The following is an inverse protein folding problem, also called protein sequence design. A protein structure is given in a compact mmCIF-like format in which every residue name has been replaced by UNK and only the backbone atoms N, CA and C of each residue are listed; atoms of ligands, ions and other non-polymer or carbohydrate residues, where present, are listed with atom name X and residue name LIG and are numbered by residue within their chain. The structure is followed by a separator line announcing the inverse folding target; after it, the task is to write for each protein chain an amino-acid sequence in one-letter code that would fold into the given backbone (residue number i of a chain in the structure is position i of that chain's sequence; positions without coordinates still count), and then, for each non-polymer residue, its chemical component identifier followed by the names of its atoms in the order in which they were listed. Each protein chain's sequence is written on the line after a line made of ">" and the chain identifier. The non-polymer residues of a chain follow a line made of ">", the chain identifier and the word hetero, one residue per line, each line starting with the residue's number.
data_IF_880388611792
#
_entry.id   IF_880388611792
#
_cell.length_a   1.000
_cell.length_b   1.000
_cell.length_c   1.000
_cell.angle_alpha   90.00
_cell.angle_beta   90.00
_cell.angle_gamma   90.00
#
_symmetry.space_group_name_H-M   'P 1'
#
loop_
_entity.id
_entity.type
_entity.pdbx_description
1 polymer ?
#
# COMPACT_ATOMS: atom_id res chain seq x y z
N UNK A 1 25.02 51.35 32.35
CA UNK A 1 24.82 50.54 30.56
C UNK A 1 24.24 49.94 31.10
N UNK A 2 22.86 49.54 30.69
CA UNK A 2 22.15 48.49 30.28
C UNK A 2 22.12 47.49 29.53
N UNK A 3 22.57 46.13 29.97
CA UNK A 3 22.88 45.31 29.11
C UNK A 3 21.33 44.19 28.97
N UNK A 4 20.88 44.47 27.60
CA UNK A 4 19.46 43.58 27.29
C UNK A 4 20.16 41.81 27.13
N UNK A 5 20.18 40.75 27.96
CA UNK A 5 19.88 39.86 27.09
C UNK A 5 18.46 39.11 26.96
N UNK A 6 18.60 39.35 25.77
CA UNK A 6 17.44 38.46 24.54
C UNK A 6 17.85 36.98 24.61
N UNK A 7 16.76 36.38 25.46
CA UNK A 7 16.68 34.69 25.32
C UNK A 7 16.05 34.50 24.45
N UNK A 8 16.98 33.73 23.06
CA UNK A 8 16.32 33.52 22.15
C UNK A 8 15.80 31.89 22.29
N UNK A 9 14.15 31.26 22.58
CA UNK A 9 13.92 29.93 22.72
C UNK A 9 13.21 29.52 21.62
N UNK A 10 14.49 28.45 21.14
CA UNK A 10 13.97 28.05 19.71
C UNK A 10 13.27 27.01 20.32
N UNK A 11 11.67 27.19 20.27
CA UNK A 11 10.76 26.12 19.88
C UNK A 11 10.92 24.88 19.05
N UNK A 12 11.90 24.10 18.59
CA UNK A 12 11.58 22.78 17.77
C UNK A 12 9.88 22.22 18.27
N UNK A 13 9.38 22.32 17.26
CA UNK A 13 7.88 21.63 17.37
C UNK A 13 8.61 20.15 16.32
N UNK A 14 8.82 19.05 17.02
CA UNK A 14 8.73 17.90 16.26
C UNK A 14 7.49 17.62 16.07
N UNK A 15 7.05 18.21 15.03
CA UNK A 15 5.85 17.17 14.06
C UNK A 15 5.91 15.51 14.07
N UNK A 16 5.42 15.01 14.85
CA UNK A 16 5.40 13.63 14.53
C UNK A 16 4.29 13.25 13.29
N UNK A 17 4.88 12.70 12.10
CA UNK A 17 4.39 12.57 11.12
C UNK A 17 4.35 11.30 11.53
N UNK A 18 2.65 10.73 11.27
CA UNK A 18 2.18 9.63 11.57
C UNK A 18 2.59 9.30 9.80
N UNK A 19 3.69 8.79 9.47
CA UNK A 19 3.74 7.66 8.51
C UNK A 19 2.88 6.60 8.48
N UNK A 20 2.09 6.36 7.42
CA UNK A 20 1.28 4.80 8.04
C UNK A 20 2.15 3.77 8.05
N UNK A 21 2.40 2.91 8.82
CA UNK A 21 2.68 2.24 9.91
C UNK A 21 3.05 1.28 8.78
N UNK A 22 4.20 1.11 8.09
CA UNK A 22 4.82 0.15 7.28
C UNK A 22 4.96 -1.22 7.80
N UNK A 23 4.85 -1.26 9.38
CA UNK A 23 4.87 -2.06 10.25
C UNK A 23 3.76 -3.74 9.89
N UNK A 24 2.86 -2.58 9.41
CA UNK A 24 1.43 -3.20 9.50
C UNK A 24 1.75 -3.77 7.91
N UNK A 25 1.98 -3.74 7.01
CA UNK A 25 1.89 -4.40 5.37
C UNK A 25 2.70 -5.39 5.37
N UNK A 26 3.84 -4.84 6.61
CA UNK A 26 4.62 -6.53 6.46
C UNK A 26 4.32 -8.13 6.96
N UNK A 27 3.70 -8.89 6.04
CA UNK A 27 2.93 -9.96 6.14
C UNK A 27 2.74 -11.15 4.78
N UNK A 28 2.27 -11.97 5.54
CA UNK A 28 1.86 -12.96 3.78
C UNK A 28 0.35 -12.44 3.86
N UNK A 29 0.22 -12.18 2.49
CA UNK A 29 -1.21 -11.81 2.04
C UNK A 29 -1.66 -12.85 0.95
N UNK A 30 -2.70 -13.83 1.21
CA UNK A 30 -3.49 -14.32 0.29
C UNK A 30 -4.46 -13.28 -0.40
N UNK A 31 -4.17 -14.15 -1.83
CA UNK A 31 -5.14 -13.16 -2.62
C UNK A 31 -6.48 -13.51 -2.46
N UNK A 32 -7.97 -13.20 -1.73
CA UNK A 32 -9.42 -13.38 -2.20
C UNK A 32 -9.57 -13.44 -3.09
N UNK A 33 -9.60 -12.34 -3.98
CA UNK A 33 -10.56 -11.83 -5.42
C UNK A 33 -9.92 -10.38 -5.48
N UNK A 34 -10.23 -9.94 -7.32
CA UNK A 34 -10.20 -9.17 -7.70
C UNK A 34 -11.35 -8.71 -8.50
N UNK A 35 -11.77 -7.28 -7.91
CA UNK A 35 -12.98 -6.71 -8.65
C UNK A 35 -12.45 -5.32 -10.01
N UNK A 36 -12.89 -5.73 -10.87
CA UNK A 36 -12.72 -5.07 -12.48
C UNK A 36 -13.00 -3.29 -11.83
N UNK A 37 -12.38 -2.36 -12.78
CA UNK A 37 -13.04 -1.07 -12.41
C UNK A 37 -14.24 -0.94 -13.44
N UNK A 38 -15.37 0.24 -13.11
CA UNK A 38 -16.30 0.93 -13.51
C UNK A 38 -16.33 0.34 -15.20
N UNK A 39 -15.32 0.70 -15.80
CA UNK A 39 -15.33 0.61 -17.41
C UNK A 39 -15.25 -0.67 -17.94
N UNK A 40 -14.76 -1.61 -16.91
CA UNK A 40 -14.54 -2.78 -17.01
C UNK A 40 -14.67 -4.36 -16.06
N UNK A 41 -16.07 -4.41 -15.17
CA UNK A 41 -16.26 -4.70 -14.42
C UNK A 41 -16.23 -6.30 -14.69
N UNK A 42 -15.80 -6.86 -13.45
CA UNK A 42 -14.79 -8.54 -13.74
C UNK A 42 -15.04 -9.03 -12.06
N UNK A 43 -14.92 -10.28 -12.16
CA UNK A 43 -14.44 -10.65 -11.09
C UNK A 43 -13.91 -11.78 -10.66
N UNK A 44 -12.67 -11.81 -10.57
CA UNK A 44 -11.74 -12.60 -10.14
C UNK A 44 -11.34 -13.17 -9.16
N UNK A 45 -11.56 -14.46 -9.14
CA UNK A 45 -11.24 -15.65 -7.57
C UNK A 45 -10.49 -16.40 -7.78
N UNK A 46 -10.08 -17.28 -6.85
CA UNK A 46 -9.04 -18.40 -6.87
C UNK A 46 -10.20 -19.56 -7.97
N UNK A 47 -11.03 -19.49 -7.90
CA UNK A 47 -12.05 -20.61 -8.04
C UNK A 47 -12.12 -20.31 -9.96
N UNK A 48 -12.58 -18.89 -9.88
CA UNK A 48 -12.97 -18.50 -11.41
C UNK A 48 -11.91 -18.65 -12.22
N UNK A 49 -10.49 -18.12 -12.25
CA UNK A 49 -9.10 -18.43 -12.87
C UNK A 49 -8.13 -19.68 -12.70
N UNK A 50 -8.23 -20.49 -11.70
CA UNK A 50 -7.99 -21.95 -11.41
C UNK A 50 -6.50 -21.70 -11.35
N UNK A 51 -5.78 -20.30 -9.93
CA UNK A 51 -4.56 -20.67 -9.66
C UNK A 51 -5.13 -19.80 -8.10
N UNK A 52 -4.39 -19.86 -7.08
CA UNK A 52 -3.85 -19.16 -5.94
C UNK A 52 -2.51 -18.35 -6.09
N UNK A 53 -2.64 -17.10 -5.63
CA UNK A 53 -1.81 -15.93 -5.46
C UNK A 53 -1.64 -15.51 -4.26
N UNK A 54 -0.84 -15.31 -3.75
CA UNK A 54 -0.08 -14.44 -1.84
C UNK A 54 1.00 -13.62 -2.55
N UNK A 55 1.20 -12.63 -1.64
CA UNK A 55 2.03 -11.54 -1.97
C UNK A 55 2.52 -11.65 -0.39
N UNK A 56 3.93 -11.17 -0.49
CA UNK A 56 4.73 -11.67 0.83
C UNK A 56 5.72 -9.68 0.82
N UNK A 57 4.97 -9.49 1.52
CA UNK A 57 5.57 -7.51 2.39
C UNK A 57 6.59 -8.25 3.40
N UNK A 58 7.98 -7.84 2.63
CA UNK A 58 9.29 -7.80 4.17
C UNK A 58 9.69 -7.04 4.65
N UNK A 59 10.35 -7.17 5.79
CA UNK A 59 11.21 -5.79 6.65
C UNK A 59 11.65 -5.05 5.71
N UNK A 60 12.63 -5.65 4.58
CA UNK A 60 13.92 -5.14 3.68
C UNK A 60 13.44 -4.34 2.36
N UNK A 61 11.75 -4.14 2.50
CA UNK A 61 11.70 -3.30 1.46
C UNK A 61 10.95 -4.09 0.28
N UNK A 62 10.96 -5.69 0.73
CA UNK A 62 10.81 -5.93 -1.28
C UNK A 62 9.55 -6.90 -0.54
N UNK A 63 8.80 -7.33 -1.96
CA UNK A 63 7.56 -7.86 -2.16
C UNK A 63 7.92 -9.30 -2.53
N UNK A 64 7.62 -10.28 -2.69
CA UNK A 64 7.07 -11.93 -3.35
C UNK A 64 5.97 -12.38 -3.43
N UNK A 65 5.96 -12.48 -4.63
CA UNK A 65 5.04 -13.01 -5.66
C UNK A 65 4.65 -14.35 -5.69
N UNK A 66 3.88 -15.23 -5.33
CA UNK A 66 3.33 -16.37 -5.68
C UNK A 66 1.84 -16.45 -6.46
N UNK A 67 2.27 -18.14 -7.26
CA UNK A 67 1.64 -18.41 -7.80
C UNK A 67 1.18 -19.49 -7.86
N UNK A 68 0.74 -20.47 -7.51
CA UNK A 68 0.20 -21.78 -6.92
C UNK A 68 1.07 -22.47 -5.79
N UNK A 69 1.32 -21.20 -5.05
CA UNK A 69 2.91 -21.57 -3.95
C UNK A 69 3.72 -21.79 -4.76
N UNK A 70 4.39 -21.36 -5.93
CA UNK A 70 6.07 -21.21 -6.51
C UNK A 70 6.12 -19.92 -6.97
N UNK A 71 7.21 -18.89 -6.31
CA UNK A 71 7.75 -17.94 -6.52
C UNK A 71 7.74 -17.65 -7.88
N UNK A 72 6.96 -16.36 -8.73
CA UNK A 72 7.03 -15.84 -9.98
C UNK A 72 7.79 -14.64 -9.95
N UNK A 73 7.97 -13.45 -8.59
CA UNK A 73 8.44 -12.87 -8.89
C UNK A 73 9.37 -11.53 -7.49
N UNK A 74 10.16 -12.03 -7.50
CA UNK A 74 10.60 -10.69 -6.14
C UNK A 74 11.17 -9.60 -6.23
N UNK A 75 10.39 -8.56 -5.95
CA UNK A 75 10.67 -6.77 -6.47
C UNK A 75 10.77 -5.95 -5.18
N UNK A 76 11.53 -5.04 -5.21
CA UNK A 76 11.03 -3.56 -4.47
C UNK A 76 9.79 -3.28 -4.18
N UNK A 77 9.02 -2.78 -2.72
CA UNK A 77 8.04 -2.56 -3.15
C UNK A 77 8.31 -1.05 -2.16
N UNK A 78 7.49 0.11 -2.41
CA UNK A 78 7.88 1.40 -1.84
C UNK A 78 6.13 1.57 -1.41
N UNK A 79 6.07 2.57 -0.06
CA UNK A 79 5.10 3.17 0.37
C UNK A 79 5.38 4.79 1.07
N UNK A 80 4.39 5.47 -0.40
CA UNK A 80 4.57 6.96 0.06
C UNK A 80 3.12 7.78 -0.04
N UNK A 81 3.16 8.64 0.59
CA UNK A 81 2.18 9.71 0.10
C UNK A 81 2.00 9.47 -0.91
N UNK A 82 0.62 10.00 -1.86
CA UNK A 82 0.44 10.86 -2.77
C UNK A 82 -1.03 10.64 -3.63
N UNK A 83 -1.58 11.42 -4.56
CA UNK A 83 -2.77 11.80 -4.72
C UNK A 83 -3.25 10.70 -5.12
N UNK A 84 -4.60 9.82 -5.39
CA UNK A 84 -5.00 8.91 -6.02
C UNK A 84 -6.42 9.35 -7.12
N UNK A 85 -6.52 8.68 -7.62
CA UNK A 85 -6.76 9.06 -8.89
C UNK A 85 -8.23 9.56 -9.04
N UNK A 86 -8.76 8.62 -8.07
CA UNK A 86 -10.22 8.56 -8.36
C UNK A 86 -10.97 9.81 -7.50
N UNK A 87 -10.71 9.74 -6.76
CA UNK A 87 -11.02 10.91 -5.50
C UNK A 87 -9.89 12.46 -5.74
N UNK A 88 -8.82 12.42 -6.05
CA UNK A 88 -7.64 13.40 -6.27
C UNK A 88 -7.47 13.97 -4.76
N UNK A 89 -7.73 12.88 -3.91
CA UNK A 89 -7.76 12.63 -2.33
C UNK A 89 -5.89 12.39 -2.03
N UNK A 90 -5.44 12.98 -1.02
CA UNK A 90 -3.83 12.33 -0.33
C UNK A 90 -4.18 11.07 0.23
N UNK A 91 -3.02 10.02 -0.56
CA UNK A 91 -3.45 8.36 0.02
C UNK A 91 -2.06 7.53 0.67
N UNK A 92 -2.08 6.42 1.30
CA UNK A 92 -1.03 5.89 1.09
C UNK A 92 -0.85 5.26 -0.18
N UNK A 93 0.04 5.28 -1.05
CA UNK A 93 0.12 4.43 -2.61
C UNK A 93 1.60 3.73 -2.25
N UNK A 94 1.27 2.35 -2.54
CA UNK A 94 1.80 1.03 -2.68
C UNK A 94 2.37 0.71 -4.21
N UNK A 95 3.73 0.98 -4.13
CA UNK A 95 4.05 0.97 -5.89
C UNK A 95 5.20 -0.42 -5.76
N UNK A 96 4.79 -1.46 -6.69
CA UNK A 96 5.37 -2.49 -6.84
C UNK A 96 5.08 -3.35 -8.12
N UNK A 97 6.11 -3.66 -8.66
CA UNK A 97 5.96 -4.59 -10.30
C UNK A 97 5.45 -3.60 -11.02
N UNK A 98 6.65 -1.83 -10.70
CA UNK A 98 5.87 -1.32 -11.97
C UNK A 98 4.40 -0.59 -11.82
N UNK A 99 3.35 -1.15 -11.10
CA UNK A 99 2.43 -0.69 -10.77
C UNK A 99 1.78 0.34 -9.41
N UNK A 100 1.33 0.82 -9.18
CA UNK A 100 1.18 1.88 -8.25
C UNK A 100 -0.35 1.77 -7.57
N UNK A 101 -1.04 1.20 -6.27
CA UNK A 101 -2.04 1.44 -6.05
C UNK A 101 -2.08 2.19 -4.59
N UNK A 102 -3.13 2.63 -4.30
CA UNK A 102 -3.67 3.26 -3.57
C UNK A 102 -4.30 2.08 -2.55
N UNK A 103 -3.72 2.29 -0.87
CA UNK A 103 -4.29 1.37 0.12
C UNK A 103 -5.31 1.56 0.16
N UNK A 104 -6.41 1.25 -0.11
CA UNK A 104 -7.87 1.46 0.58
C UNK A 104 -8.53 0.64 2.09
N UNK A 105 -7.80 -0.58 2.36
CA UNK A 105 -7.76 -1.06 3.96
C UNK A 105 -6.60 -1.71 4.25
N UNK A 106 -6.27 -1.72 5.22
CA UNK A 106 -4.94 -2.12 5.66
C UNK A 106 -5.31 -2.33 7.50
N UNK A 107 -5.10 -3.67 7.57
CA UNK A 107 -5.81 -3.85 9.27
C UNK A 107 -4.76 -5.08 9.59
N UNK A 108 -4.86 -6.01 10.66
CA UNK A 108 -4.44 -7.19 11.24
C UNK A 108 -4.85 -8.25 10.18
N UNK A 109 -5.97 -8.31 9.82
CA UNK A 109 -6.87 -9.73 8.76
C UNK A 109 -6.85 -9.52 7.39
N UNK A 110 -6.72 -8.06 7.08
CA UNK A 110 -7.30 -7.30 5.61
C UNK A 110 -6.46 -6.04 4.43
N UNK A 111 -6.28 -6.54 3.89
CA UNK A 111 -5.07 -5.61 2.96
C UNK A 111 -6.23 -5.58 1.65
N UNK A 112 -6.52 -3.96 0.99
CA UNK A 112 -7.47 -3.79 -0.21
C UNK A 112 -6.60 -2.75 -0.39
N UNK A 113 -6.10 -3.45 -2.25
CA UNK A 113 -5.08 -2.03 -2.76
C UNK A 113 -6.27 -1.77 -4.20
N UNK A 114 -6.22 -0.61 -4.39
CA UNK A 114 -7.08 -0.19 -5.59
C UNK A 114 -6.33 0.72 -6.56
N UNK A 115 -5.82 -0.09 -8.31
CA UNK A 115 -4.74 0.46 -8.94
C UNK A 115 -5.11 1.77 -9.06
N UNK A 116 -3.66 2.67 -8.78
CA UNK A 116 -4.28 3.90 -8.75
C UNK A 116 -3.77 4.64 -10.51
N UNK A 117 -5.10 4.49 -11.17
CA UNK A 117 -5.27 4.57 -12.36
C UNK A 117 -6.79 4.77 -12.65
N UNK A 118 -7.12 5.51 -13.94
CA UNK A 118 -8.39 5.33 -14.46
C UNK A 118 -9.58 3.90 -14.35
N UNK A 119 -8.72 2.91 -14.37
CA UNK A 119 -9.64 1.59 -14.48
C UNK A 119 -9.77 1.20 -12.58
N UNK A 120 -8.72 1.70 -11.81
CA UNK A 120 -9.22 1.65 -10.29
C UNK A 120 -9.98 -0.12 -9.98
N UNK A 121 -8.89 -1.17 -10.72
CA UNK A 121 -9.36 -2.58 -10.64
C UNK A 121 -8.71 -2.32 -8.98
N UNK A 122 -9.86 -3.00 -8.25
CA UNK A 122 -9.69 -3.65 -6.54
C UNK A 122 -9.18 -4.73 -6.46
N UNK A 123 -7.93 -5.34 -5.47
CA UNK A 123 -7.54 -6.29 -5.45
C UNK A 123 -7.75 -6.34 -3.64
N UNK A 124 -8.13 -7.46 -3.77
CA UNK A 124 -8.60 -7.84 -1.96
C UNK A 124 -7.46 -9.22 -0.96
N UNK A 125 -7.13 -8.95 -0.36
CA UNK A 125 -6.41 -10.06 0.64
C UNK A 125 -6.63 -10.33 1.89
N UNK A 126 -6.43 -11.48 1.64
CA UNK A 126 -6.26 -12.27 3.52
C UNK A 126 -5.05 -12.36 4.51
N UNK A 127 -4.79 -12.39 5.18
CA UNK A 127 -3.72 -13.05 6.20
C UNK A 127 -3.89 -14.42 5.95
#
# INVERSE_FOLDING_TARGET
>A
MKHFFISFTVFFLFASFNTADSSSIINTWTWEKSVGGSNNPYLATPKTIGFTKKVIFTPNGRVITYKNNVEIRNSAYQIEKGIGYTDQEEHDLLTFEGKTYVIEKLDNQNLTIVSNNQDGSRTIFKR
#
